data_IF_909095010701
#
_entry.id   IF_909095010701
#
_cell.length_a   1.000
_cell.length_b   1.000
_cell.length_c   1.000
_cell.angle_alpha   90.00
_cell.angle_beta   90.00
_cell.angle_gamma   90.00
#
_symmetry.space_group_name_H-M   'P 1'
#
loop_
_entity.id
_entity.type
_entity.pdbx_description
1 polymer ?
#
# COMPACT_ATOMS: atom_id res chain seq x y z
N UNK A 1 22.30 -18.22 1.33
CA UNK A 1 21.84 -17.60 0.36
C UNK A 1 20.24 -18.10 -0.09
N UNK A 2 19.28 -16.84 0.40
CA UNK A 2 18.09 -18.07 0.50
C UNK A 2 17.07 -17.55 -0.22
N UNK A 3 17.09 -17.56 -1.41
CA UNK A 3 16.10 -17.18 -2.50
C UNK A 3 16.42 -18.03 -3.42
N UNK A 4 15.86 -18.19 -4.40
CA UNK A 4 15.94 -19.14 -5.82
C UNK A 4 16.25 -18.04 -6.62
N UNK A 5 17.48 -17.83 -7.62
CA UNK A 5 17.41 -16.25 -8.59
C UNK A 5 17.12 -16.98 -9.48
N UNK A 6 16.58 -16.38 -10.76
CA UNK A 6 16.70 -16.75 -11.81
C UNK A 6 17.45 -17.60 -12.76
N UNK A 7 18.84 -16.78 -12.45
CA UNK A 7 20.10 -17.65 -12.79
C UNK A 7 20.10 -18.97 -12.48
N UNK A 8 19.64 -19.31 -11.09
CA UNK A 8 19.57 -20.66 -10.66
C UNK A 8 18.84 -21.45 -11.65
N UNK A 9 17.76 -21.05 -11.55
CA UNK A 9 16.11 -21.31 -12.25
C UNK A 9 17.13 -22.20 -14.02
N UNK A 10 17.36 -20.97 -15.05
CA UNK A 10 17.57 -20.70 -15.77
C UNK A 10 19.06 -22.49 -15.76
N UNK A 11 20.11 -22.28 -14.87
CA UNK A 11 21.22 -23.50 -14.87
C UNK A 11 20.67 -24.54 -14.70
N UNK A 12 19.85 -25.06 -14.10
CA UNK A 12 19.20 -25.87 -13.87
C UNK A 12 18.32 -26.66 -14.83
N UNK A 13 18.47 -26.01 -16.42
CA UNK A 13 17.93 -26.24 -17.33
C UNK A 13 16.56 -25.80 -17.27
N UNK A 14 15.82 -25.71 -16.41
CA UNK A 14 14.41 -25.05 -16.58
C UNK A 14 14.49 -23.68 -17.61
N UNK A 15 13.57 -23.53 -18.31
CA UNK A 15 12.97 -22.83 -19.04
C UNK A 15 11.79 -21.75 -18.58
N UNK A 16 11.43 -20.67 -19.05
CA UNK A 16 10.43 -19.77 -18.42
C UNK A 16 8.77 -19.76 -18.95
N UNK A 17 9.06 -21.29 -19.91
CA UNK A 17 7.74 -21.99 -20.47
C UNK A 17 7.17 -23.25 -19.37
N UNK A 18 8.14 -23.34 -19.01
CA UNK A 18 7.64 -24.45 -17.89
C UNK A 18 6.79 -24.27 -16.99
N UNK A 19 5.52 -24.95 -16.05
CA UNK A 19 4.39 -24.67 -15.22
C UNK A 19 5.07 -24.88 -13.95
N UNK A 20 4.23 -24.96 -12.80
CA UNK A 20 4.86 -25.74 -11.40
C UNK A 20 4.42 -26.65 -11.31
N UNK A 21 3.16 -27.71 -12.22
CA UNK A 21 3.01 -28.91 -12.51
C UNK A 21 3.80 -29.70 -13.09
N UNK A 22 4.78 -29.24 -14.18
CA UNK A 22 5.83 -29.77 -14.47
C UNK A 22 6.94 -30.54 -13.90
N UNK A 23 6.78 -29.68 -12.17
CA UNK A 23 7.56 -29.76 -11.19
C UNK A 23 7.37 -31.02 -10.41
N UNK A 24 5.67 -30.92 -10.24
CA UNK A 24 5.68 -31.46 -9.70
C UNK A 24 5.13 -33.42 -9.91
N UNK A 25 5.67 -34.19 -8.90
CA UNK A 25 5.35 -35.33 -9.76
C UNK A 25 5.19 -36.45 -8.45
N UNK A 26 3.68 -36.95 -8.92
CA UNK A 26 2.93 -37.76 -7.71
C UNK A 26 2.93 -36.97 -6.33
N UNK A 27 2.79 -35.85 -6.14
CA UNK A 27 2.55 -34.87 -5.08
C UNK A 27 3.71 -34.86 -4.26
N UNK A 28 4.55 -34.81 -4.76
CA UNK A 28 6.44 -34.35 -4.48
C UNK A 28 6.68 -33.46 -5.33
N UNK A 29 7.51 -32.52 -4.56
CA UNK A 29 8.36 -31.94 -5.54
C UNK A 29 9.69 -32.28 -6.13
N UNK A 30 10.07 -32.51 -7.40
CA UNK A 30 10.36 -33.50 -8.74
C UNK A 30 11.77 -32.14 -8.66
N UNK A 31 12.99 -31.84 -7.66
CA UNK A 31 13.41 -30.49 -7.38
C UNK A 31 14.72 -31.17 -8.08
N UNK A 32 15.71 -30.71 -9.28
CA UNK A 32 17.39 -31.35 -8.80
C UNK A 32 18.17 -31.41 -8.23
N UNK A 33 18.65 -32.30 -7.79
CA UNK A 33 19.57 -33.19 -6.56
C UNK A 33 20.78 -32.02 -6.00
N UNK A 34 20.80 -31.44 -7.06
CA UNK A 34 22.03 -29.99 -6.77
C UNK A 34 21.22 -28.61 -6.16
N UNK A 35 19.72 -28.67 -5.99
CA UNK A 35 19.32 -27.61 -5.06
C UNK A 35 19.13 -27.79 -3.93
N UNK A 36 18.69 -28.98 -3.81
CA UNK A 36 18.66 -29.67 -2.81
C UNK A 36 19.68 -29.12 -1.37
N UNK A 37 21.25 -29.24 -1.97
CA UNK A 37 22.28 -28.68 -1.29
C UNK A 37 22.33 -27.50 -1.13
N UNK A 38 22.10 -26.41 -2.76
CA UNK A 38 22.34 -25.09 -2.57
C UNK A 38 21.12 -24.47 -1.55
N UNK A 39 19.93 -25.32 -1.72
CA UNK A 39 18.51 -24.30 -1.23
C UNK A 39 17.89 -25.30 -0.45
N UNK A 40 18.18 -25.66 1.00
CA UNK A 40 17.83 -26.25 1.96
C UNK A 40 16.44 -26.13 2.36
N UNK A 41 16.14 -24.87 2.09
CA UNK A 41 14.51 -24.43 2.00
C UNK A 41 13.74 -25.00 1.23
N UNK A 42 13.87 -25.51 0.38
CA UNK A 42 12.92 -26.13 -0.39
C UNK A 42 12.35 -27.25 -0.05
N UNK A 43 13.00 -28.12 0.84
CA UNK A 43 12.47 -29.09 1.17
C UNK A 43 11.42 -29.12 2.40
N UNK A 44 10.99 -27.90 2.54
CA UNK A 44 10.10 -27.46 3.93
C UNK A 44 9.14 -26.40 2.93
N UNK A 45 8.83 -26.68 1.62
CA UNK A 45 7.86 -25.74 0.78
C UNK A 45 6.84 -27.42 0.74
N UNK A 46 5.42 -26.74 1.21
CA UNK A 46 4.52 -27.33 1.35
C UNK A 46 4.43 -27.50 -0.67
N UNK A 47 3.81 -28.61 -0.84
CA UNK A 47 3.30 -29.18 -2.30
C UNK A 47 2.05 -28.45 -2.58
N UNK A 48 1.47 -27.75 -3.48
CA UNK A 48 0.70 -27.02 -3.74
C UNK A 48 -0.53 -27.95 -4.40
N UNK A 49 -2.21 -27.74 -4.07
CA UNK A 49 -3.21 -29.19 -4.34
C UNK A 49 -3.45 -27.94 -5.87
N UNK A 50 -2.84 -28.84 -6.78
CA UNK A 50 -2.73 -28.64 -8.43
C UNK A 50 -3.89 -28.96 -9.31
N UNK A 51 -5.01 -28.41 -9.34
CA UNK A 51 -6.36 -29.18 -10.00
C UNK A 51 -6.43 -28.94 -11.61
N UNK A 52 -5.87 -29.65 -12.04
CA UNK A 52 -5.71 -29.61 -13.79
C UNK A 52 -6.81 -29.02 -14.71
N UNK A 53 -7.61 -29.35 -14.19
CA UNK A 53 -9.41 -28.86 -14.58
C UNK A 53 -9.51 -27.38 -14.69
N UNK A 54 -8.89 -26.77 -13.70
CA UNK A 54 -8.83 -25.49 -12.86
C UNK A 54 -7.97 -23.89 -13.60
N UNK A 55 -8.50 -23.32 -14.73
CA UNK A 55 -7.48 -22.46 -14.79
C UNK A 55 -6.84 -21.86 -13.99
N UNK A 56 -5.22 -21.13 -14.03
CA UNK A 56 -4.43 -20.11 -12.99
C UNK A 56 -6.00 -18.68 -12.22
N UNK A 57 -5.66 -18.23 -11.74
CA UNK A 57 -6.52 -17.17 -11.07
C UNK A 57 -5.49 -16.29 -10.08
N UNK A 58 -5.73 -14.79 -10.54
CA UNK A 58 -4.80 -14.00 -9.62
C UNK A 58 -5.88 -13.62 -8.28
N UNK A 59 -5.06 -13.81 -7.69
CA UNK A 59 -5.71 -13.85 -6.19
C UNK A 59 -4.74 -12.94 -5.17
N UNK A 60 -5.44 -11.97 -4.73
CA UNK A 60 -4.87 -10.84 -3.39
C UNK A 60 -4.45 -11.61 -2.13
N UNK A 61 -3.75 -12.14 -1.26
CA UNK A 61 -3.42 -12.34 -0.16
C UNK A 61 -3.19 -10.74 0.82
N UNK A 62 -3.80 -10.82 1.83
CA UNK A 62 -4.06 -9.74 2.73
C UNK A 62 -4.42 -10.18 4.67
N UNK A 63 -3.38 -9.90 4.98
CA UNK A 63 -4.27 -10.07 6.30
C UNK A 63 -4.25 -11.84 6.66
N UNK A 64 -3.63 -12.59 6.07
CA UNK A 64 -3.77 -14.19 5.52
C UNK A 64 -4.71 -14.71 5.16
N UNK A 65 -5.44 -14.01 4.76
CA UNK A 65 -6.83 -13.91 3.98
C UNK A 65 -6.11 -14.19 2.24
N UNK A 66 -7.04 -14.68 1.17
CA UNK A 66 -6.60 -14.89 -0.26
C UNK A 66 -8.41 -13.74 -0.46
N UNK A 67 -8.20 -13.02 -1.66
CA UNK A 67 -9.33 -12.07 -2.02
C UNK A 67 -9.28 -12.16 -3.75
N UNK A 68 -10.25 -11.16 -4.00
CA UNK A 68 -10.03 -10.88 -5.34
C UNK A 68 -9.98 -9.51 -5.16
N UNK A 69 -8.62 -9.02 -6.51
CA UNK A 69 -8.55 -7.77 -6.32
C UNK A 69 -9.31 -6.64 -6.39
N UNK A 70 -9.27 -5.84 -5.52
CA UNK A 70 -9.74 -4.26 -5.54
C UNK A 70 -9.01 -3.82 -4.96
N UNK A 71 -9.13 -2.26 -6.05
CA UNK A 71 -8.71 -0.91 -5.78
C UNK A 71 -8.87 -0.62 -3.26
N UNK A 72 -10.39 -1.07 -3.49
CA UNK A 72 -10.14 -0.73 -1.94
C UNK A 72 -10.19 -1.52 -1.28
N UNK A 73 -9.75 -2.45 -1.10
CA UNK A 73 -8.52 -3.66 -0.68
C UNK A 73 -7.06 -3.00 -0.75
N UNK A 74 -6.41 -3.11 -1.78
CA UNK A 74 -5.00 -2.39 -2.27
C UNK A 74 -5.00 -0.94 -0.77
N UNK A 75 -5.88 0.21 -1.27
CA UNK A 75 -6.16 1.29 -0.22
C UNK A 75 -5.76 0.70 1.08
N UNK A 76 -6.87 -0.12 1.32
CA UNK A 76 -6.50 -0.55 3.06
C UNK A 76 -5.43 -1.35 3.00
N UNK A 77 -4.63 -2.06 2.60
CA UNK A 77 -3.95 -2.61 2.88
C UNK A 77 -2.52 -1.79 2.80
N UNK A 78 -2.52 -0.96 2.22
CA UNK A 78 -1.06 0.19 1.66
C UNK A 78 -1.31 1.38 2.91
N UNK A 79 -2.88 1.69 3.41
CA UNK A 79 -2.67 3.06 4.19
C UNK A 79 -2.40 2.42 6.08
N UNK A 80 -1.69 3.06 6.06
CA UNK A 80 -1.86 3.39 7.69
C UNK A 80 -2.69 4.06 8.25
N UNK A 81 -3.50 3.04 9.11
CA UNK A 81 -4.28 3.16 10.11
C UNK A 81 -4.09 3.77 11.42
N UNK A 82 -4.49 5.11 11.34
CA UNK A 82 -3.99 5.96 11.93
C UNK A 82 -6.06 5.63 13.20
N UNK A 83 -6.00 5.96 14.71
CA UNK A 83 -6.87 6.00 15.34
C UNK A 83 -7.99 6.84 14.73
N UNK A 84 -9.00 6.06 14.87
CA UNK A 84 -10.33 6.88 14.83
C UNK A 84 -10.88 8.13 15.41
N UNK A 85 -10.58 9.03 14.87
CA UNK A 85 -11.04 10.76 15.48
C UNK A 85 -12.50 10.88 15.81
N UNK A 86 -13.11 11.30 16.79
CA UNK A 86 -14.80 11.15 17.23
C UNK A 86 -15.31 12.31 16.57
N UNK A 87 -14.88 13.50 15.38
CA UNK A 87 -14.98 14.19 14.22
C UNK A 87 -14.99 13.55 13.03
N UNK A 88 -14.69 12.55 12.63
CA UNK A 88 -14.52 11.77 11.31
C UNK A 88 -15.78 12.07 10.80
N UNK A 89 -17.18 11.87 11.34
CA UNK A 89 -18.26 11.56 11.09
C UNK A 89 -18.59 12.79 10.57
N UNK A 90 -18.61 13.80 11.39
CA UNK A 90 -19.03 15.45 10.93
C UNK A 90 -18.18 15.71 9.47
N UNK A 91 -17.32 15.66 9.45
CA UNK A 91 -16.28 15.34 8.29
C UNK A 91 -15.85 14.83 6.67
N UNK A 92 -16.57 13.56 6.74
CA UNK A 92 -16.91 12.32 5.71
C UNK A 92 -18.49 12.07 5.84
N UNK A 93 -19.04 12.85 6.23
CA UNK A 93 -20.72 12.64 6.13
C UNK A 93 -20.95 12.46 4.58
N UNK A 94 -21.56 11.34 3.97
CA UNK A 94 -22.85 11.04 3.02
C UNK A 94 -23.41 12.31 2.42
N UNK A 95 -23.35 13.78 3.33
CA UNK A 95 -23.93 15.00 2.31
C UNK A 95 -23.16 15.74 2.43
N UNK A 96 -21.88 15.77 2.39
CA UNK A 96 -21.17 16.07 2.83
C UNK A 96 -20.41 17.14 1.25
N UNK A 97 -20.48 18.42 1.05
CA UNK A 97 -19.76 19.42 0.07
C UNK A 97 -18.06 18.75 0.11
N UNK A 98 -17.57 18.37 -0.59
CA UNK A 98 -15.86 17.96 -0.89
C UNK A 98 -15.18 19.55 -0.84
N UNK A 99 -15.46 20.68 -0.92
CA UNK A 99 -14.96 22.00 -0.67
C UNK A 99 -15.38 22.19 0.96
N UNK A 100 -16.39 22.12 1.61
CA UNK A 100 -16.67 22.11 2.89
C UNK A 100 -16.06 21.26 3.70
N UNK A 101 -15.97 19.98 3.59
CA UNK A 101 -15.02 19.03 4.22
C UNK A 101 -13.65 19.12 4.15
N UNK A 102 -13.12 19.50 2.96
CA UNK A 102 -11.68 19.89 2.64
C UNK A 102 -11.24 20.77 3.65
N UNK A 103 -12.55 22.24 4.43
CA UNK A 103 -11.90 22.92 4.83
C UNK A 103 -12.21 23.03 6.12
N UNK A 104 -12.94 22.55 6.96
CA UNK A 104 -13.16 21.99 8.34
C UNK A 104 -12.51 20.65 8.66
N UNK A 105 -12.08 19.91 7.70
CA UNK A 105 -10.70 19.10 7.80
C UNK A 105 -9.68 19.70 8.19
N UNK A 106 -8.95 20.55 7.71
CA UNK A 106 -7.53 21.45 7.84
C UNK A 106 -7.93 22.27 9.22
N UNK A 107 -9.53 22.57 9.65
CA UNK A 107 -9.85 23.31 10.50
C UNK A 107 -9.85 22.80 12.13
N UNK A 108 -10.17 21.42 11.79
CA UNK A 108 -10.32 20.62 13.45
C UNK A 108 -8.84 19.67 13.10
N UNK A 109 -7.97 19.91 12.42
CA UNK A 109 -6.58 19.76 12.01
C UNK A 109 -5.57 20.76 12.77
N UNK A 110 -6.06 22.05 12.87
CA UNK A 110 -5.46 23.15 13.36
C UNK A 110 -4.58 23.66 11.81
N UNK A 111 -4.68 22.76 10.56
CA UNK A 111 -3.80 23.28 9.84
C UNK A 111 -4.33 24.09 8.43
N UNK A 112 -5.46 24.82 9.07
CA UNK A 112 -6.12 25.97 8.37
C UNK A 112 -5.31 27.05 8.51
N UNK A 113 -4.14 28.09 7.52
CA UNK A 113 -3.64 29.57 7.76
C UNK A 113 -4.85 30.30 7.53
N UNK A 114 -5.02 30.39 8.77
CA UNK A 114 -5.84 31.46 9.56
C UNK A 114 -4.77 33.09 9.69
N UNK A 115 -5.68 34.08 9.00
CA UNK A 115 -4.96 35.33 9.54
C UNK A 115 -4.35 35.70 11.46
N UNK A 116 -4.89 34.87 11.89
CA UNK A 116 -4.63 34.80 13.46
C UNK A 116 -2.96 34.24 13.70
N UNK A 117 -3.38 33.05 12.80
CA UNK A 117 -1.72 31.84 12.38
C UNK A 117 -0.58 33.12 11.84
N UNK A 118 -1.00 33.39 10.45
CA UNK A 118 -0.03 34.15 10.12
C UNK A 118 0.83 35.15 10.41
N UNK A 119 0.11 36.36 11.27
CA UNK A 119 0.24 37.31 12.14
C UNK A 119 1.26 36.67 13.41
N UNK A 120 1.24 35.61 13.91
CA UNK A 120 2.36 35.07 14.73
C UNK A 120 3.34 34.83 14.27
N UNK A 121 3.65 34.32 12.75
CA UNK A 121 4.62 34.26 11.69
C UNK A 121 5.60 35.09 11.44
N UNK A 122 4.84 36.79 11.51
CA UNK A 122 4.91 38.02 11.49
C UNK A 122 5.37 38.94 11.97
N UNK A 123 5.79 38.49 13.45
CA UNK A 123 6.30 39.07 14.25
C UNK A 123 8.06 38.97 14.11
N UNK A 124 8.70 39.53 12.99
CA UNK A 124 9.37 39.86 12.40
C UNK A 124 9.45 41.05 11.88
N UNK A 125 9.93 42.55 12.50
CA UNK A 125 10.27 43.69 12.13
C UNK A 125 9.48 43.85 10.79
N UNK A 126 8.57 45.64 11.11
CA UNK A 126 7.89 46.20 10.05
C UNK A 126 7.02 45.91 9.48
N UNK A 127 5.83 46.06 9.46
CA UNK A 127 4.47 46.93 8.95
C UNK A 127 2.87 47.38 9.48
N UNK A 128 3.60 48.01 10.55
CA UNK A 128 2.60 48.87 10.92
C UNK A 128 2.02 50.22 10.55
N UNK A 129 2.66 50.33 9.15
CA UNK A 129 2.51 52.00 9.27
C UNK A 129 2.03 51.85 7.72
N UNK A 130 1.26 51.31 6.84
CA UNK A 130 0.72 51.05 5.69
C UNK A 130 -1.00 51.14 5.75
N UNK A 131 -2.00 51.48 6.57
CA UNK A 131 -3.19 51.37 6.51
C UNK A 131 -4.00 52.38 7.09
N UNK A 132 -3.37 53.29 7.76
CA UNK A 132 -4.02 54.75 8.94
C UNK A 132 -3.52 55.95 8.01
N UNK A 133 -3.36 55.98 6.48
CA UNK A 133 -2.73 57.35 5.72
C UNK A 133 -3.35 57.06 4.04
N UNK A 134 -4.78 57.17 4.06
CA UNK A 134 -5.12 57.65 2.85
C UNK A 134 -6.05 58.90 3.22
N UNK A 135 -5.64 60.33 3.01
CA UNK A 135 -6.67 61.11 2.88
C UNK A 135 -7.44 60.98 2.12
N UNK A 136 -8.72 61.31 2.27
CA UNK A 136 -9.83 61.82 1.73
C UNK A 136 -9.80 62.70 0.88
N UNK A 137 -9.86 62.14 -0.56
CA UNK A 137 -10.44 63.01 -1.77
C UNK A 137 -12.03 62.76 -2.76
#
# INVERSE_FOLDING_TARGET
MNHVTHRAVSNAGYNKREKVVDVVNNGSWSWPQTWYNQFPALSQINVPNLRPDQPDSLIWKYNGGFYEFSIKHAWHAMRERGVEVDWSYLVWSTYSIPRHTTHLWLVMRKRLLTQDRMRQWHVGNETDLAFTSLPAI
#
